data_IF_483756811430
#
_entry.id   IF_483756811430
#
_cell.length_a   1.000
_cell.length_b   1.000
_cell.length_c   1.000
_cell.angle_alpha   90.00
_cell.angle_beta   90.00
_cell.angle_gamma   90.00
#
_symmetry.space_group_name_H-M   'P 1'
#
loop_
_entity.id
_entity.type
_entity.pdbx_description
1 polymer ?
#
# COMPACT_ATOMS: atom_id res chain seq x y z
N UNK A 1 22.74 4.19 -1.65
CA UNK A 1 22.95 5.26 -2.82
C UNK A 1 23.28 6.55 -2.02
N UNK A 2 23.56 7.98 -2.94
CA UNK A 2 23.88 8.88 -2.31
C UNK A 2 23.76 9.83 -3.07
N UNK A 3 23.02 11.16 -2.27
CA UNK A 3 22.75 12.39 -3.19
C UNK A 3 24.18 13.16 -3.09
N UNK A 4 24.67 14.30 -3.92
CA UNK A 4 25.94 14.86 -3.18
C UNK A 4 27.31 14.14 -2.29
N UNK A 5 27.24 12.52 -2.00
CA UNK A 5 27.98 12.04 -1.35
C UNK A 5 27.42 11.87 -0.09
N UNK A 6 26.19 12.44 0.20
CA UNK A 6 25.15 11.94 1.46
C UNK A 6 24.17 10.52 1.06
N UNK A 7 24.77 9.78 2.31
CA UNK A 7 23.69 8.46 1.71
C UNK A 7 22.42 8.77 1.78
N UNK A 8 21.09 8.90 0.79
CA UNK A 8 19.92 8.99 1.41
C UNK A 8 19.11 7.78 1.36
N UNK A 9 19.58 6.83 0.94
CA UNK A 9 18.91 5.24 0.47
C UNK A 9 19.35 4.11 0.93
N UNK A 10 19.30 3.11 1.42
CA UNK A 10 19.76 1.89 1.10
C UNK A 10 18.97 0.92 0.14
N UNK A 11 19.68 -0.13 -0.53
CA UNK A 11 18.92 -1.02 -0.99
C UNK A 11 19.94 -2.45 -1.52
N UNK A 12 18.74 -3.26 -2.10
CA UNK A 12 19.85 -4.43 -2.18
C UNK A 12 19.58 -4.62 -3.90
N UNK A 13 20.54 -5.68 -4.19
CA UNK A 13 20.71 -6.07 -5.74
C UNK A 13 19.33 -7.04 -5.94
N UNK A 14 18.93 -6.88 -6.66
CA UNK A 14 17.86 -7.79 -7.42
C UNK A 14 18.37 -8.64 -8.52
N UNK A 15 18.19 -10.20 -8.34
CA UNK A 15 18.85 -11.39 -9.02
C UNK A 15 18.14 -11.30 -10.23
N UNK A 16 18.25 -10.68 -11.39
CA UNK A 16 17.46 -10.73 -12.99
C UNK A 16 17.67 -12.28 -13.53
N UNK A 17 19.31 -12.50 -13.65
CA UNK A 17 19.48 -13.63 -14.32
C UNK A 17 20.65 -13.96 -13.45
N UNK A 18 20.84 -15.23 -13.78
CA UNK A 18 22.04 -16.18 -13.33
C UNK A 18 23.30 -15.59 -13.71
N UNK A 19 24.13 -15.08 -12.63
CA UNK A 19 25.52 -14.52 -13.44
C UNK A 19 25.13 -13.21 -13.10
N UNK A 20 24.32 -12.23 -13.22
CA UNK A 20 24.00 -10.74 -13.19
C UNK A 20 23.44 -10.59 -12.25
N UNK A 21 23.79 -9.61 -10.87
CA UNK A 21 22.95 -8.66 -10.31
C UNK A 21 22.76 -7.82 -10.48
N UNK A 22 21.45 -7.24 -10.74
CA UNK A 22 21.35 -5.66 -10.91
C UNK A 22 20.89 -4.96 -9.84
N UNK A 23 20.84 -3.67 -9.90
CA UNK A 23 20.05 -2.94 -9.00
C UNK A 23 19.30 -1.58 -9.69
N UNK A 24 18.14 -1.63 -8.83
CA UNK A 24 16.74 -0.90 -9.62
C UNK A 24 17.02 0.05 -8.26
N UNK A 25 16.98 1.46 -8.42
CA UNK A 25 17.09 2.50 -7.94
C UNK A 25 15.52 3.24 -8.40
N UNK A 26 14.20 4.00 -8.04
CA UNK A 26 13.51 4.44 -8.31
C UNK A 26 13.14 5.46 -7.25
N UNK A 27 13.35 6.69 -7.98
CA UNK A 27 12.90 8.29 -7.12
C UNK A 27 11.74 9.17 -7.95
N UNK A 28 10.70 8.89 -6.86
CA UNK A 28 9.19 9.64 -7.11
C UNK A 28 10.05 11.45 -7.17
N UNK A 29 8.69 11.84 -8.03
CA UNK A 29 8.13 12.78 -8.35
C UNK A 29 8.93 14.13 -6.94
N UNK A 30 8.34 13.69 -6.01
CA UNK A 30 7.95 14.53 -4.74
C UNK A 30 9.74 14.48 -4.13
N UNK A 31 10.06 13.31 -3.87
CA UNK A 31 11.70 13.32 -3.66
C UNK A 31 12.55 13.91 -4.43
N UNK A 32 12.00 14.14 -5.67
CA UNK A 32 13.06 14.73 -7.08
C UNK A 32 12.78 16.65 -6.37
N UNK A 33 11.57 16.53 -6.77
CA UNK A 33 11.55 17.82 -6.42
C UNK A 33 12.18 18.60 -5.21
N UNK A 34 12.31 18.07 -4.40
CA UNK A 34 13.83 18.30 -2.85
C UNK A 34 15.08 18.24 -3.58
N UNK A 35 15.59 18.20 -4.74
CA UNK A 35 16.99 17.71 -4.91
C UNK A 35 17.51 19.19 -5.35
N UNK A 36 18.77 19.00 -5.00
CA UNK A 36 19.33 20.67 -5.42
C UNK A 36 18.96 20.53 -7.34
N UNK A 37 19.33 21.48 -7.89
CA UNK A 37 18.86 21.86 -9.30
C UNK A 37 19.67 20.75 -10.33
N UNK A 38 21.12 20.32 -9.44
CA UNK A 38 21.98 19.56 -10.22
C UNK A 38 21.96 18.86 -9.52
N UNK A 39 22.18 17.53 -9.16
CA UNK A 39 23.01 16.69 -8.29
C UNK A 39 23.48 15.29 -9.09
N UNK A 40 24.22 14.97 -8.36
CA UNK A 40 25.55 13.69 -8.75
C UNK A 40 24.82 12.75 -7.78
N UNK A 41 24.55 11.56 -8.14
CA UNK A 41 24.01 10.59 -8.09
C UNK A 41 25.37 9.40 -7.87
N UNK A 42 24.92 8.50 -6.54
CA UNK A 42 26.27 7.58 -6.49
C UNK A 42 25.55 6.59 -6.34
N UNK A 43 25.77 4.97 -6.69
CA UNK A 43 25.36 3.74 -6.05
C UNK A 43 27.12 2.89 -5.39
N UNK A 44 26.48 2.46 -4.59
CA UNK A 44 28.08 1.74 -3.94
C UNK A 44 27.36 0.60 -3.42
N UNK A 45 28.53 -0.85 -2.91
CA UNK A 45 28.03 -1.59 -2.18
C UNK A 45 28.44 -1.27 -1.07
N UNK A 46 28.27 -1.69 0.58
CA UNK A 46 28.28 -1.77 1.75
C UNK A 46 30.11 -1.48 1.99
N UNK A 47 30.28 -2.49 1.30
CA UNK A 47 32.15 -2.66 1.37
C UNK A 47 32.30 -1.32 0.57
N UNK A 48 31.71 -0.62 0.22
CA UNK A 48 32.12 0.72 -0.67
C UNK A 48 32.76 0.41 -1.68
N UNK A 49 32.78 -0.45 -2.41
CA UNK A 49 32.99 -1.06 -4.45
C UNK A 49 31.68 0.30 -4.68
N UNK A 50 32.27 0.95 -6.07
CA UNK A 50 30.71 1.37 -6.39
C UNK A 50 30.00 0.66 -7.12
N UNK A 51 28.80 1.25 -7.88
CA UNK A 51 27.82 0.20 -8.63
C UNK A 51 27.87 0.89 -10.07
N UNK A 52 28.11 0.21 -11.18
CA UNK A 52 28.29 0.86 -12.29
C UNK A 52 26.69 0.97 -13.22
N UNK A 53 26.30 2.37 -13.28
CA UNK A 53 25.27 2.61 -14.16
C UNK A 53 25.74 2.91 -15.43
N UNK A 54 24.96 1.80 -16.35
CA UNK A 54 25.83 2.23 -17.89
C UNK A 54 27.08 2.38 -18.24
N UNK A 55 28.49 1.55 -17.01
CA UNK A 55 29.73 1.96 -17.18
C UNK A 55 30.17 2.85 -16.50
N UNK A 56 29.30 4.10 -16.18
CA UNK A 56 29.63 5.34 -15.37
C UNK A 56 29.26 4.45 -13.54
N UNK A 57 30.44 5.61 -12.86
CA UNK A 57 30.37 5.54 -11.85
C UNK A 57 29.25 6.32 -10.41
N UNK A 58 28.75 7.21 -11.69
CA UNK A 58 27.45 8.19 -11.38
C UNK A 58 26.72 8.76 -12.20
N UNK A 59 26.12 9.38 -11.82
CA UNK A 59 25.21 9.78 -12.96
C UNK A 59 24.79 11.49 -12.13
N UNK A 60 25.03 12.25 -13.31
CA UNK A 60 24.71 13.88 -13.04
C UNK A 60 22.98 13.97 -12.99
N UNK A 61 22.20 14.45 -12.06
CA UNK A 61 20.78 14.61 -12.78
C UNK A 61 20.87 16.45 -12.47
N UNK A 62 20.26 16.86 -13.74
CA UNK A 62 19.58 18.12 -13.73
C UNK A 62 18.12 18.54 -13.19
N UNK A 63 17.92 18.47 -12.27
CA UNK A 63 16.20 18.91 -11.98
C UNK A 63 15.78 20.36 -11.98
N UNK A 64 15.40 21.12 -12.57
CA UNK A 64 15.25 22.98 -12.72
C UNK A 64 14.44 23.30 -11.55
N UNK A 65 13.66 22.35 -11.25
CA UNK A 65 12.35 23.32 -10.15
C UNK A 65 12.94 22.70 -9.10
N UNK A 66 13.86 21.34 -8.95
CA UNK A 66 14.29 21.54 -7.43
C UNK A 66 14.25 22.43 -6.47
N UNK A 67 13.83 21.89 -5.23
CA UNK A 67 14.14 23.11 -4.26
C UNK A 67 15.44 23.25 -3.63
N UNK A 68 16.32 22.43 -3.49
CA UNK A 68 17.65 22.74 -3.21
C UNK A 68 18.01 22.31 -1.92
N UNK A 69 16.59 21.54 -1.31
CA UNK A 69 16.97 21.03 0.33
C UNK A 69 18.69 20.47 0.41
N UNK A 70 18.75 20.78 1.78
CA UNK A 70 19.96 19.62 2.44
C UNK A 70 20.09 18.15 1.80
N UNK A 71 20.62 17.65 1.40
CA UNK A 71 21.25 16.14 1.13
C UNK A 71 21.19 15.67 2.47
N UNK A 72 20.72 15.98 3.49
CA UNK A 72 21.23 15.67 4.68
C UNK A 72 19.89 15.34 5.38
N UNK A 73 19.14 16.58 4.30
CA UNK A 73 17.55 15.73 5.51
C UNK A 73 16.77 15.15 4.02
N UNK A 74 17.40 14.83 3.07
CA UNK A 74 17.15 13.77 2.24
C UNK A 74 16.89 12.45 2.31
N UNK A 75 15.85 12.07 2.73
CA UNK A 75 15.28 10.05 3.18
C UNK A 75 14.51 9.75 2.08
N UNK A 76 15.08 8.62 1.65
CA UNK A 76 14.23 7.88 0.63
C UNK A 76 13.78 6.68 0.87
N UNK A 77 12.58 6.11 0.68
CA UNK A 77 12.12 4.60 1.20
C UNK A 77 12.62 4.01 -0.01
N UNK A 78 12.21 2.49 0.12
CA UNK A 78 11.94 1.44 -0.65
C UNK A 78 11.56 2.07 -2.12
N UNK A 79 10.36 3.00 -1.97
CA UNK A 79 9.33 2.66 -3.19
C UNK A 79 9.70 4.13 -3.98
N UNK A 80 10.90 5.03 -3.49
CA UNK A 80 11.26 6.11 -4.29
C UNK A 80 10.77 7.27 -4.10
N UNK A 81 9.73 7.31 -2.66
CA UNK A 81 8.64 8.66 -2.09
C UNK A 81 10.24 9.25 -0.90
N UNK A 82 9.49 10.35 -0.58
CA UNK A 82 10.34 11.33 0.77
C UNK A 82 10.34 10.33 1.95
N UNK A 83 11.23 10.33 2.86
CA UNK A 83 10.34 9.34 4.25
C UNK A 83 10.26 10.96 4.73
N UNK A 84 8.93 10.46 5.82
CA UNK A 84 8.21 11.61 6.78
C UNK A 84 9.31 11.65 7.63
N UNK A 85 9.43 12.75 8.29
CA UNK A 85 10.17 13.54 9.64
C UNK A 85 8.71 12.66 10.66
N UNK A 86 9.67 12.45 11.62
CA UNK A 86 9.09 11.85 12.84
C UNK A 86 7.31 12.28 13.72
N UNK A 87 7.11 13.20 13.17
CA UNK A 87 6.19 14.02 13.83
C UNK A 87 5.07 14.11 12.56
N UNK A 88 5.55 13.99 11.27
CA UNK A 88 4.38 13.95 10.31
C UNK A 88 4.10 12.57 10.14
N UNK A 89 5.04 11.77 10.25
CA UNK A 89 4.67 9.73 10.63
C UNK A 89 3.98 9.38 11.67
N UNK A 90 4.22 10.58 13.16
CA UNK A 90 3.21 10.22 13.90
C UNK A 90 1.67 10.17 13.72
N UNK A 91 1.17 11.52 13.16
CA UNK A 91 0.32 12.29 12.99
C UNK A 91 -0.62 11.00 11.87
N UNK A 92 0.80 10.84 10.50
CA UNK A 92 -0.15 10.04 10.07
C UNK A 92 -0.65 8.92 10.65
N UNK A 93 0.43 8.06 11.49
CA UNK A 93 -0.03 6.83 12.12
C UNK A 93 -1.75 7.31 12.92
N UNK A 94 -1.76 7.83 13.33
CA UNK A 94 -2.84 8.61 14.33
C UNK A 94 -4.10 8.37 13.50
N UNK A 95 -3.43 9.41 12.27
CA UNK A 95 -5.35 9.07 11.20
C UNK A 95 -5.72 7.90 10.60
N UNK A 96 -4.44 6.93 10.49
CA UNK A 96 -4.34 5.56 10.04
C UNK A 96 -5.53 4.82 11.06
N UNK A 97 -5.34 4.90 12.28
CA UNK A 97 -6.21 4.54 13.45
C UNK A 97 -7.49 5.24 14.06
N UNK A 98 -7.20 6.80 13.58
CA UNK A 98 -9.14 6.98 13.41
C UNK A 98 -9.64 6.53 12.18
N UNK A 99 -8.84 6.36 11.20
CA UNK A 99 -9.47 6.23 10.23
C UNK A 99 -10.00 4.17 10.35
N UNK A 100 -9.55 3.31 10.70
CA UNK A 100 -9.60 2.16 11.21
C UNK A 100 -11.09 1.76 12.21
N UNK A 101 -11.07 2.47 13.18
CA UNK A 101 -11.69 2.36 13.80
C UNK A 101 -13.08 3.06 13.12
N UNK A 102 -13.32 4.08 12.51
CA UNK A 102 -14.64 4.60 12.04
C UNK A 102 -15.05 3.57 10.95
N UNK A 103 -13.73 2.91 9.46
CA UNK A 103 -14.12 1.97 8.96
C UNK A 103 -14.70 0.39 9.55
N UNK A 104 -14.09 0.20 10.54
CA UNK A 104 -14.20 -0.94 11.06
C UNK A 104 -16.01 -1.32 11.83
N UNK A 105 -16.22 0.02 12.53
CA UNK A 105 -17.29 -0.14 13.21
C UNK A 105 -18.86 0.14 12.02
N UNK A 106 -17.98 0.89 10.69
CA UNK A 106 -18.77 0.74 9.48
C UNK A 106 -18.88 -0.68 9.34
N UNK A 107 -18.18 -1.32 8.76
CA UNK A 107 -18.15 -2.85 8.70
C UNK A 107 -19.03 -3.68 8.81
N UNK A 108 -18.77 -3.96 10.74
CA UNK A 108 -19.94 -4.19 11.78
C UNK A 108 -20.86 -4.14 11.32
N UNK A 109 -21.83 -3.00 11.16
CA UNK A 109 -22.73 -2.38 11.15
C UNK A 109 -23.51 -2.26 9.97
N UNK A 110 -22.80 -2.49 8.80
CA UNK A 110 -23.16 -2.61 7.82
C UNK A 110 -23.17 -3.66 7.00
N UNK A 111 -22.41 -4.50 7.39
CA UNK A 111 -21.60 -5.96 6.65
C UNK A 111 -21.91 -6.92 7.28
N UNK A 112 -22.13 -6.47 8.44
CA UNK A 112 -21.77 -7.59 9.76
C UNK A 112 -20.39 -8.87 9.54
N UNK A 113 -19.19 -8.31 8.66
CA UNK A 113 -18.11 -9.09 8.67
C UNK A 113 -16.95 -7.90 8.86
N UNK A 114 -15.89 -8.15 10.00
CA UNK A 114 -14.29 -7.96 10.91
C UNK A 114 -13.79 -7.53 9.80
N UNK A 115 -13.26 -6.15 10.05
CA UNK A 115 -12.20 -5.39 9.30
C UNK A 115 -10.97 -5.71 10.44
N UNK A 116 -10.16 -6.43 9.82
CA UNK A 116 -8.91 -7.13 10.93
C UNK A 116 -7.52 -6.92 10.05
N UNK A 117 -6.46 -6.44 10.97
CA UNK A 117 -5.23 -6.19 9.95
C UNK A 117 -4.29 -7.20 9.37
N UNK A 118 -3.73 -6.69 8.52
CA UNK A 118 -3.23 -7.89 7.91
C UNK A 118 -1.83 -7.46 7.30
N UNK A 119 -1.01 -7.81 6.66
CA UNK A 119 0.46 -7.33 6.10
C UNK A 119 1.64 -6.77 7.47
N UNK A 120 2.13 -6.21 7.12
CA UNK A 120 3.08 -5.10 7.77
C UNK A 120 2.25 -5.35 9.15
N UNK A 121 1.08 -4.06 9.30
CA UNK A 121 0.16 -3.59 10.50
C UNK A 121 -0.16 -5.12 11.04
N UNK A 122 -0.58 -6.07 11.01
CA UNK A 122 -0.47 -7.15 11.22
C UNK A 122 0.67 -7.82 12.48
N UNK A 123 2.06 -7.27 11.40
CA UNK A 123 3.18 -7.84 11.99
C UNK A 123 4.18 -7.16 13.08
N UNK A 124 3.87 -5.94 12.54
CA UNK A 124 4.02 -4.82 14.05
C UNK A 124 2.74 -5.16 14.81
N UNK A 125 2.00 -5.15 14.78
CA UNK A 125 0.93 -5.62 16.17
C UNK A 125 1.22 -6.55 17.02
N UNK A 126 1.71 -7.57 15.87
CA UNK A 126 2.03 -9.16 16.35
C UNK A 126 3.03 -9.32 17.26
N UNK A 127 4.43 -8.21 16.73
CA UNK A 127 5.78 -8.42 17.33
C UNK A 127 5.91 -7.68 18.55
N UNK A 128 5.43 -6.50 18.32
CA UNK A 128 5.40 -5.12 19.51
C UNK A 128 4.19 -4.46 19.89
N UNK A 129 2.77 -4.80 19.40
CA UNK A 129 1.47 -4.41 19.80
C UNK A 129 1.30 -2.89 19.04
N UNK A 130 2.23 -2.17 18.14
CA UNK A 130 2.08 -1.33 17.71
C UNK A 130 2.91 -1.57 16.12
N UNK A 131 2.61 -0.39 15.54
CA UNK A 131 3.40 0.10 13.93
C UNK A 131 5.08 -0.36 13.83
N UNK A 132 5.44 -1.05 13.03
CA UNK A 132 6.70 -0.99 12.58
C UNK A 132 7.41 -0.13 12.34
N UNK A 133 8.70 0.44 13.14
CA UNK A 133 9.68 1.55 13.01
C UNK A 133 9.79 2.40 11.49
N UNK A 134 9.00 3.23 11.48
CA UNK A 134 8.93 4.28 9.53
C UNK A 134 8.00 3.37 8.95
N UNK A 135 6.93 2.90 9.31
CA UNK A 135 6.08 2.09 8.69
C UNK A 135 4.81 3.43 8.45
N UNK A 136 4.62 3.05 7.42
CA UNK A 136 3.95 4.58 6.54
C UNK A 136 2.91 3.65 5.93
N UNK A 137 2.30 2.61 6.12
CA UNK A 137 1.41 2.02 5.11
C UNK A 137 0.25 1.33 6.59
N UNK A 138 -1.42 0.71 6.24
CA UNK A 138 -2.13 0.09 7.26
C UNK A 138 -2.76 -0.44 6.44
N UNK A 139 -2.52 -1.75 6.38
CA UNK A 139 -2.93 -2.71 6.05
C UNK A 139 -4.46 -3.52 6.58
N UNK A 140 -5.36 -3.57 6.15
CA UNK A 140 -6.00 -4.38 6.70
C UNK A 140 -7.55 -5.14 5.51
N UNK A 141 -8.01 -6.60 6.15
CA UNK A 141 -9.12 -7.22 5.53
C UNK A 141 -10.25 -7.06 5.71
N UNK A 142 -11.13 -7.99 5.00
CA UNK A 142 -12.36 -8.47 5.21
C UNK A 142 -12.21 -10.16 4.49
N UNK A 143 -13.17 -10.96 5.29
CA UNK A 143 -13.30 -12.32 4.38
C UNK A 143 -14.48 -12.27 3.39
N UNK A 144 -14.20 -12.60 2.45
CA UNK A 144 -14.96 -12.81 1.65
C UNK A 144 -15.86 -14.30 1.34
N UNK A 145 -17.36 -14.88 1.50
CA UNK A 145 -17.26 -16.02 1.18
C UNK A 145 -18.11 -15.94 -0.38
N UNK A 146 -17.68 -14.78 -1.34
CA UNK A 146 -18.03 -14.96 -2.22
C UNK A 146 -17.41 -16.10 -3.44
N UNK A 147 -16.35 -16.77 -2.74
CA UNK A 147 -15.85 -18.28 -3.58
C UNK A 147 -15.20 -17.98 -5.23
N UNK A 148 -15.15 -16.81 -6.03
CA UNK A 148 -14.10 -17.12 -6.90
C UNK A 148 -14.18 -15.52 -6.52
N UNK A 149 -13.38 -15.13 -7.78
CA UNK A 149 -12.77 -13.70 -8.07
C UNK A 149 -13.74 -12.65 -8.71
N UNK A 150 -14.50 -13.31 -9.53
CA UNK A 150 -15.53 -12.13 -9.85
C UNK A 150 -16.70 -11.88 -9.26
N UNK A 151 -17.12 -12.79 -8.24
CA UNK A 151 -18.34 -12.65 -7.36
C UNK A 151 -17.41 -11.60 -6.13
N UNK A 152 -16.41 -12.08 -5.61
CA UNK A 152 -15.47 -11.23 -4.73
C UNK A 152 -15.20 -9.66 -5.29
N UNK A 153 -15.39 -9.27 -6.75
CA UNK A 153 -15.37 -7.85 -7.33
C UNK A 153 -16.89 -7.35 -6.76
N UNK A 154 -17.91 -8.19 -7.15
CA UNK A 154 -19.43 -8.11 -7.61
C UNK A 154 -19.88 -7.26 -5.88
N UNK A 155 -19.42 -8.22 -4.78
CA UNK A 155 -19.22 -8.06 -3.87
C UNK A 155 -18.56 -6.96 -3.26
N UNK A 156 -17.06 -6.50 -3.50
CA UNK A 156 -16.83 -5.31 -3.48
C UNK A 156 -17.20 -4.08 -3.97
N UNK A 157 -17.79 -4.05 -5.46
CA UNK A 157 -18.51 -3.08 -5.76
C UNK A 157 -19.86 -2.58 -5.02
N UNK A 158 -20.45 -3.33 -4.19
CA UNK A 158 -21.75 -3.12 -3.60
C UNK A 158 -20.89 -2.47 -2.05
N UNK A 159 -19.64 -2.90 -1.18
CA UNK A 159 -19.34 -2.35 0.15
C UNK A 159 -18.80 -0.77 -0.92
N UNK A 160 -18.03 -0.47 -1.90
CA UNK A 160 -17.71 0.37 -2.40
C UNK A 160 -18.75 1.53 -2.49
N UNK A 161 -19.82 1.65 -2.93
CA UNK A 161 -20.90 2.26 -2.95
C UNK A 161 -21.99 2.62 -1.75
N UNK A 162 -21.79 1.80 -0.54
CA UNK A 162 -22.38 1.78 0.56
C UNK A 162 -20.94 2.86 1.70
N UNK A 163 -19.92 2.38 1.21
CA UNK A 163 -18.80 3.02 2.09
C UNK A 163 -18.89 4.25 1.63
N UNK A 164 -18.73 4.67 0.37
CA UNK A 164 -18.96 6.54 -0.32
C UNK A 164 -20.33 6.98 0.24
N UNK A 165 -21.27 6.20 0.21
CA UNK A 165 -22.20 6.69 0.53
C UNK A 165 -22.22 7.11 2.35
N UNK A 166 -21.84 6.48 3.09
CA UNK A 166 -21.29 6.33 4.35
C UNK A 166 -20.53 7.22 4.86
N UNK A 167 -19.86 7.97 3.90
CA UNK A 167 -18.88 9.32 4.08
C UNK A 167 -17.36 8.86 4.00
N UNK A 168 -17.05 7.93 3.09
CA UNK A 168 -15.73 7.60 3.25
C UNK A 168 -15.22 7.87 1.64
N UNK A 169 -14.34 8.25 2.02
CA UNK A 169 -13.13 8.43 0.40
C UNK A 169 -12.62 7.39 -0.12
N UNK A 170 -13.13 6.71 -0.90
CA UNK A 170 -12.40 5.50 -1.89
C UNK A 170 -12.23 5.64 -2.79
N UNK A 171 -10.43 5.34 -2.56
CA UNK A 171 -9.64 5.63 -3.95
C UNK A 171 -9.42 4.46 -4.89
N UNK A 172 -9.42 3.91 -6.38
CA UNK A 172 -9.59 2.87 -7.05
C UNK A 172 -7.74 3.50 -8.22
N UNK A 173 -7.16 2.43 -8.00
CA UNK A 173 -5.69 2.48 -8.67
C UNK A 173 -6.10 2.66 -10.05
N UNK A 174 -5.09 2.72 -10.83
CA UNK A 174 -5.38 2.57 -12.32
C UNK A 174 -5.67 1.09 -12.87
N UNK A 175 -5.14 0.39 -11.87
CA UNK A 175 -5.25 -1.19 -12.54
C UNK A 175 -6.70 -1.89 -12.51
N UNK A 176 -7.66 -1.13 -11.59
CA UNK A 176 -8.92 -1.45 -10.83
C UNK A 176 -9.21 -2.14 -9.67
N UNK A 177 -7.58 -1.65 -9.33
CA UNK A 177 -7.90 -2.79 -7.61
C UNK A 177 -8.65 -1.64 -6.72
N UNK A 178 -9.63 -2.50 -5.92
CA UNK A 178 -10.25 -1.62 -4.83
C UNK A 178 -9.35 -1.99 -3.33
N UNK A 179 -9.28 -1.13 -1.98
CA UNK A 179 -10.22 0.02 -2.06
C UNK A 179 -8.87 0.57 -1.31
N UNK A 180 -8.43 1.85 -1.59
CA UNK A 180 -8.43 2.77 -0.66
C UNK A 180 -8.81 3.63 0.33
N UNK A 181 -9.46 3.46 1.50
CA UNK A 181 -10.25 4.00 1.89
C UNK A 181 -9.89 5.02 3.49
N UNK A 182 -10.31 6.20 3.44
CA UNK A 182 -9.40 7.26 4.39
C UNK A 182 -11.00 8.06 4.69
N UNK A 183 -10.91 8.64 5.69
CA UNK A 183 -12.02 9.89 6.06
C UNK A 183 -11.56 10.89 5.03
N UNK A 184 -13.26 11.77 5.14
CA UNK A 184 -12.73 13.06 4.22
C UNK A 184 -11.54 13.79 5.29
N UNK A 185 -11.59 14.83 4.29
CA UNK A 185 -9.95 15.75 4.78
C UNK A 185 -9.01 15.19 5.52
N UNK A 186 -8.50 13.89 5.13
CA UNK A 186 -7.66 13.07 5.35
C UNK A 186 -6.44 13.48 4.44
N UNK A 187 -5.57 13.71 4.24
CA UNK A 187 -4.80 13.68 2.95
C UNK A 187 -4.74 12.16 2.81
N UNK A 188 -4.21 12.29 1.09
CA UNK A 188 -4.91 10.80 0.58
C UNK A 188 -3.55 9.72 1.10
N UNK A 189 -2.30 10.40 1.60
CA UNK A 189 -1.44 9.24 1.90
C UNK A 189 -1.80 8.53 3.62
N UNK A 190 -3.01 8.93 3.97
CA UNK A 190 -3.70 8.94 5.40
C UNK A 190 -5.00 7.95 4.65
N UNK A 191 -4.32 6.46 3.94
CA UNK A 191 -5.64 5.87 4.24
C UNK A 191 -5.23 4.12 4.21
N UNK A 192 -6.12 4.24 4.35
CA UNK A 192 -6.38 2.06 4.60
C UNK A 192 -6.42 1.60 3.04
N UNK A 193 -4.88 0.15 3.13
CA UNK A 193 -5.41 -0.07 2.08
C UNK A 193 -5.77 -1.28 2.46
N UNK A 194 -7.25 -1.49 1.88
CA UNK A 194 -8.47 -2.48 2.14
C UNK A 194 -7.93 -3.76 1.38
N UNK A 195 -8.23 -4.89 1.61
CA UNK A 195 -8.17 -6.41 0.71
C UNK A 195 -9.20 -7.07 1.03
N UNK A 196 -9.93 -7.87 0.04
CA UNK A 196 -10.74 -9.05 0.21
C UNK A 196 -9.54 -10.49 -0.04
N UNK A 197 -10.24 -11.06 1.33
CA UNK A 197 -9.56 -12.45 1.10
C UNK A 197 -10.68 -13.29 1.15
N UNK A 198 -10.66 -14.18 0.09
CA UNK A 198 -11.39 -15.34 -0.16
C UNK A 198 -10.86 -16.55 -0.44
N UNK A 199 -11.60 -17.57 -0.14
CA UNK A 199 -11.09 -18.85 -0.82
C UNK A 199 -11.44 -18.89 -2.46
N UNK A 200 -10.49 -19.46 -3.11
CA UNK A 200 -10.52 -19.96 -4.48
C UNK A 200 -9.83 -21.13 -4.92
N UNK A 201 -9.99 -22.08 -5.53
CA UNK A 201 -9.43 -23.34 -6.21
C UNK A 201 -8.33 -24.04 -5.28
N UNK A 202 -8.81 -23.83 -3.89
CA UNK A 202 -7.95 -25.03 -3.11
C UNK A 202 -7.16 -23.73 -1.79
N UNK A 203 -6.97 -22.83 -2.00
CA UNK A 203 -5.88 -21.51 -1.50
C UNK A 203 -7.07 -20.23 -0.95
N UNK A 204 -6.43 -19.71 0.05
CA UNK A 204 -6.79 -18.23 -0.12
C UNK A 204 -6.10 -17.62 -1.08
N UNK A 205 -6.74 -16.62 -1.09
CA UNK A 205 -6.55 -15.35 -2.39
C UNK A 205 -6.55 -14.08 -1.74
N UNK A 206 -5.62 -12.94 -2.21
CA UNK A 206 -5.50 -11.66 -1.51
C UNK A 206 -5.09 -10.80 -2.25
N UNK A 207 -3.73 -11.52 -2.78
CA UNK A 207 -3.10 -11.00 -4.48
C UNK A 207 -2.24 -11.95 -4.80
N UNK A 208 -1.42 -11.79 -6.12
CA UNK A 208 -1.01 -13.10 -7.14
C UNK A 208 0.23 -13.58 -6.07
N UNK A 209 0.61 -12.66 -5.03
CA UNK A 209 2.10 -13.65 -4.43
C UNK A 209 0.74 -14.03 -2.83
N UNK A 210 0.08 -13.52 -2.25
CA UNK A 210 -1.12 -14.31 -1.24
C UNK A 210 -1.63 -15.32 -1.92
N UNK A 211 -1.34 -16.01 -2.52
CA UNK A 211 -1.78 -17.42 -3.07
C UNK A 211 -1.61 -18.65 -1.71
N UNK A 212 -2.23 -18.46 -0.66
CA UNK A 212 -1.60 -18.82 0.53
C UNK A 212 -2.57 -20.15 0.83
N UNK A 213 -1.48 -21.12 1.75
CA UNK A 213 -2.05 -22.51 2.04
C UNK A 213 -2.45 -22.06 3.44
N UNK A 214 -3.61 -21.63 4.14
CA UNK A 214 -4.62 -20.81 4.67
C UNK A 214 -6.03 -21.20 4.48
N UNK A 215 -6.74 -21.00 5.44
CA UNK A 215 -8.33 -21.96 5.57
C UNK A 215 -9.16 -20.37 6.48
N UNK A 216 -10.49 -20.65 5.88
CA UNK A 216 -10.86 -19.48 6.55
C UNK A 216 -11.06 -19.59 8.04
N UNK A 217 -10.84 -20.63 8.93
CA UNK A 217 -10.82 -20.58 10.00
C UNK A 217 -10.08 -19.96 10.62
N UNK A 218 -8.42 -19.66 9.66
CA UNK A 218 -7.00 -18.44 10.28
C UNK A 218 -7.20 -17.46 10.57
N UNK A 219 -8.77 -16.82 10.20
CA UNK A 219 -8.93 -15.53 9.62
C UNK A 219 -10.32 -15.35 10.95
N UNK A 220 -11.39 -16.45 10.81
CA UNK A 220 -12.76 -15.99 11.45
C UNK A 220 -12.74 -16.95 12.44
N UNK A 221 -13.40 -17.04 13.77
CA UNK A 221 -13.93 -15.33 13.82
C UNK A 221 -12.45 -14.57 14.48
N UNK A 222 -12.52 -12.72 14.30
CA UNK A 222 -11.49 -12.27 14.20
C UNK A 222 -11.52 -12.21 15.30
N UNK A 223 -10.70 -11.99 16.42
CA UNK A 223 -10.05 -11.78 17.91
C UNK A 223 -9.58 -10.31 18.16
N UNK A 224 -10.01 -9.53 19.42
CA UNK A 224 -9.84 -8.92 19.74
C UNK A 224 -8.82 -8.49 19.87
N UNK A 225 -8.18 -7.20 19.90
CA UNK A 225 -6.25 -6.69 20.24
C UNK A 225 -6.45 -5.09 20.35
N UNK A 226 -5.40 -4.77 21.02
CA UNK A 226 -5.34 -2.97 21.28
C UNK A 226 -4.18 -2.79 20.43
N UNK A 227 -4.19 -1.38 19.36
CA UNK A 227 -2.96 -0.75 18.89
C UNK A 227 -2.65 0.33 19.44
N UNK A 228 -1.89 1.04 20.35
CA UNK A 228 -1.79 2.48 20.65
C UNK A 228 -2.87 2.80 21.53
N UNK A 229 -4.27 1.83 21.88
CA UNK A 229 -5.26 2.18 22.83
C UNK A 229 -6.55 1.93 22.17
N UNK A 230 -6.24 2.25 20.71
CA UNK A 230 -7.78 1.99 20.12
C UNK A 230 -7.69 0.12 19.52
N UNK A 231 -8.87 -0.15 19.82
CA UNK A 231 -9.41 -1.48 19.49
C UNK A 231 -9.48 -1.96 18.33
N UNK A 232 -8.44 -2.92 18.10
CA UNK A 232 -8.53 -3.33 16.66
C UNK A 232 -8.92 -4.61 16.75
N UNK A 233 -9.30 -5.44 15.51
CA UNK A 233 -9.56 -7.03 15.14
C UNK A 233 -8.25 -7.87 14.54
N UNK A 234 -7.99 -8.94 15.07
CA UNK A 234 -6.63 -9.76 14.00
C UNK A 234 -7.44 -11.06 13.90
N UNK A 235 -7.23 -11.62 12.73
CA UNK A 235 -7.02 -12.70 12.09
C UNK A 235 -7.76 -13.84 13.17
N UNK A 236 -8.28 -15.06 13.39
CA UNK A 236 -8.56 -16.29 14.40
C UNK A 236 -7.11 -16.40 14.66
N UNK A 237 -6.19 -16.97 13.57
CA UNK A 237 -4.75 -17.41 14.07
C UNK A 237 -3.74 -16.78 13.24
N UNK A 238 -3.06 -15.43 13.63
CA UNK A 238 -2.52 -14.14 13.06
C UNK A 238 -1.10 -14.89 12.37
N UNK A 239 -0.43 -15.84 13.31
CA UNK A 239 0.77 -16.34 12.58
C UNK A 239 0.64 -17.40 11.47
N UNK A 240 -0.67 -18.09 11.22
CA UNK A 240 -1.09 -19.00 9.65
C UNK A 240 -0.84 -17.74 8.95
N UNK A 241 -1.46 -16.65 8.81
CA UNK A 241 -1.45 -15.98 7.76
C UNK A 241 0.57 -15.10 7.38
N UNK A 242 0.87 -14.85 8.73
CA UNK A 242 2.02 -14.55 8.74
C UNK A 242 3.35 -15.42 8.22
N UNK A 243 3.08 -16.45 8.89
CA UNK A 243 3.95 -17.66 8.40
C UNK A 243 4.23 -18.00 6.63
N UNK A 244 2.64 -17.90 6.50
CA UNK A 244 2.33 -18.03 4.78
C UNK A 244 2.66 -17.23 4.19
N UNK A 245 3.19 -15.59 4.22
CA UNK A 245 3.08 -15.14 3.72
C UNK A 245 4.48 -14.30 3.99
N UNK A 246 5.27 -14.66 5.17
CA UNK A 246 6.53 -13.51 5.19
C UNK A 246 7.28 -14.98 5.47
N UNK A 247 6.89 -16.08 5.91
CA UNK A 247 7.94 -17.26 5.65
C UNK A 247 7.83 -17.63 7.45
N UNK A 248 8.08 -18.63 7.67
CA UNK A 248 8.29 -19.39 9.15
C UNK A 248 9.15 -18.72 10.22
N UNK A 249 10.25 -17.68 9.58
CA UNK A 249 10.94 -17.05 10.58
C UNK A 249 10.62 -15.91 10.99
N UNK A 250 9.14 -15.17 10.62
CA UNK A 250 8.35 -14.31 10.22
C UNK A 250 8.56 -13.62 11.52
N UNK A 251 9.26 -13.97 12.77
CA UNK A 251 9.33 -12.96 14.19
C UNK A 251 10.59 -12.41 13.79
N UNK A 252 11.00 -12.91 13.13
CA UNK A 252 13.01 -12.48 13.49
C UNK A 252 12.62 -10.85 12.13
N UNK A 253 13.03 -9.60 12.98
CA UNK A 253 12.96 -8.90 11.79
C UNK A 253 14.16 -8.98 10.23
N UNK A 254 13.36 -9.15 9.43
CA UNK A 254 14.41 -9.09 8.09
C UNK A 254 14.16 -8.04 7.38
N UNK A 255 15.38 -6.62 7.51
CA UNK A 255 14.96 -5.74 6.79
C UNK A 255 15.16 -5.79 4.94
N UNK A 256 16.06 -6.77 4.84
CA UNK A 256 16.22 -7.56 3.58
C UNK A 256 14.82 -7.79 2.96
N UNK A 257 13.67 -8.06 3.50
CA UNK A 257 12.46 -8.58 2.76
C UNK A 257 11.92 -8.00 1.73
N UNK A 258 12.17 -8.60 0.55
CA UNK A 258 11.29 -7.70 -0.35
C UNK A 258 10.60 -8.89 -1.54
N UNK A 259 8.96 -8.40 -1.86
CA UNK A 259 8.40 -9.18 -2.43
C UNK A 259 8.67 -9.31 -4.01
N UNK A 260 9.19 -8.03 -4.90
CA UNK A 260 9.35 -7.70 -5.78
C UNK A 260 10.05 -8.00 -6.48
N UNK A 261 11.20 -8.83 -6.26
CA UNK A 261 11.92 -10.09 -6.87
C UNK A 261 11.15 -11.40 -7.18
N UNK A 262 10.13 -11.69 -6.10
CA UNK A 262 10.14 -13.23 -6.28
C UNK A 262 8.64 -13.62 -8.00
N UNK A 263 9.30 -14.27 -9.03
CA UNK A 263 8.32 -14.63 -9.37
C UNK A 263 7.02 -15.23 -8.96
N UNK A 264 5.60 -15.24 -10.00
CA UNK A 264 4.42 -15.91 -9.62
C UNK A 264 4.25 -16.08 -11.15
N UNK A 265 3.30 -17.27 -11.34
CA UNK A 265 2.92 -17.90 -12.43
C UNK A 265 1.92 -16.78 -12.71
N UNK A 266 1.76 -16.61 -13.93
CA UNK A 266 0.90 -15.41 -14.78
C UNK A 266 -0.12 -16.08 -14.59
N UNK A 267 -0.43 -17.09 -14.76
CA UNK A 267 -2.70 -17.58 -14.51
C UNK A 267 -2.73 -17.18 -13.38
N UNK A 268 -1.86 -16.92 -12.04
CA UNK A 268 -2.30 -16.16 -11.04
C UNK A 268 -2.86 -14.83 -10.94
N UNK A 269 -2.12 -14.11 -11.97
CA UNK A 269 -2.67 -13.32 -11.78
C UNK A 269 -3.82 -12.57 -13.09
N UNK A 270 -3.84 -13.36 -14.08
CA UNK A 270 -5.00 -13.68 -14.87
C UNK A 270 -6.46 -13.83 -13.92
N UNK A 271 -6.33 -14.62 -13.08
CA UNK A 271 -6.91 -14.79 -11.69
C UNK A 271 -7.75 -13.82 -11.00
N UNK A 272 -6.62 -12.93 -10.37
CA UNK A 272 -6.91 -11.74 -9.59
C UNK A 272 -7.58 -10.99 -10.31
N UNK A 273 -7.05 -10.57 -11.79
CA UNK A 273 -7.11 -9.59 -12.45
C UNK A 273 -8.96 -9.40 -13.01
N UNK A 274 -9.80 -10.39 -12.49
CA UNK A 274 -11.31 -10.77 -12.47
C UNK A 274 -11.54 -9.75 -11.35
N UNK A 275 -11.07 -9.91 -9.68
CA UNK A 275 -11.49 -9.43 -8.80
C UNK A 275 -11.27 -8.04 -8.77
N UNK A 276 -10.72 -7.28 -10.14
CA UNK A 276 -10.77 -5.69 -10.66
C UNK A 276 -11.91 -5.41 -11.05
N UNK A 277 -12.02 -3.95 -11.04
CA UNK A 277 -13.17 -3.40 -11.62
C UNK A 277 -12.67 -3.14 -13.07
N UNK A 278 -13.67 -2.83 -13.96
CA UNK A 278 -13.12 -1.92 -15.26
C UNK A 278 -13.76 -0.65 -15.35
N UNK A 279 -13.51 0.18 -15.88
CA UNK A 279 -14.26 1.37 -15.91
C UNK A 279 -15.64 1.24 -16.42
N UNK A 280 -16.47 0.20 -16.92
CA UNK A 280 -17.63 0.29 -17.07
C UNK A 280 -18.61 -0.25 -15.37
N UNK A 281 -17.60 -0.85 -14.84
CA UNK A 281 -18.36 -1.33 -13.36
C UNK A 281 -17.97 -0.15 -12.59
N UNK A 282 -16.78 1.15 -12.90
CA UNK A 282 -16.79 1.97 -12.26
C UNK A 282 -17.73 2.96 -12.18
N UNK A 283 -18.22 3.07 -13.77
CA UNK A 283 -19.76 4.13 -14.12
C UNK A 283 -20.75 3.67 -13.42
N UNK A 284 -21.05 1.94 -13.38
CA UNK A 284 -22.16 1.40 -12.64
C UNK A 284 -21.97 1.72 -11.37
N UNK A 285 -20.94 2.13 -10.50
CA UNK A 285 -20.98 2.21 -9.14
C UNK A 285 -21.01 3.67 -8.99
N UNK A 286 -20.64 5.01 -9.68
CA UNK A 286 -21.20 6.19 -10.17
C UNK A 286 -22.11 6.58 -9.99
N UNK A 287 -23.12 5.72 -10.86
CA UNK A 287 -24.37 5.69 -11.36
C UNK A 287 -24.88 5.57 -10.06
N UNK A 288 -25.02 4.27 -8.77
CA UNK A 288 -25.02 4.13 -8.15
C UNK A 288 -25.17 4.75 -7.10
N UNK A 289 -24.27 5.33 -6.84
CA UNK A 289 -23.54 6.51 -5.59
C UNK A 289 -24.68 7.91 -6.08
N UNK A 290 -24.58 8.11 -7.06
CA UNK A 290 -25.36 9.36 -7.65
C UNK A 290 -24.10 10.75 -7.74
N UNK A 291 -25.06 12.11 -7.91
CA UNK A 291 -24.03 13.00 -8.39
C UNK A 291 -23.30 13.25 -6.61
N UNK A 292 -22.24 13.74 -6.29
CA UNK A 292 -21.42 13.72 -5.31
C UNK A 292 -22.45 15.18 -4.86
N UNK A 293 -22.94 15.25 -3.71
CA UNK A 293 -23.12 16.28 -2.70
C UNK A 293 -22.12 17.43 -2.44
N UNK A 294 -22.34 17.83 -1.28
CA UNK A 294 -21.17 19.14 -0.82
C UNK A 294 -19.64 18.51 -0.46
N UNK A 295 -19.23 19.18 -0.14
CA UNK A 295 -17.38 18.60 0.18
C UNK A 295 -17.62 17.77 1.10
N UNK A 296 -18.31 17.78 2.14
CA UNK A 296 -18.41 16.87 3.45
C UNK A 296 -19.01 15.28 3.36
N UNK A 297 -19.71 15.03 1.83
CA UNK A 297 -19.88 13.51 1.33
C UNK A 297 -18.60 12.59 1.31
N UNK A 298 -18.95 11.53 1.68
CA UNK A 298 -18.21 10.74 0.61
C UNK A 298 -17.89 10.50 -0.74
N UNK A 299 -16.83 10.01 -1.29
CA UNK A 299 -16.39 10.32 -2.53
C UNK A 299 -15.61 8.73 -3.26
N UNK A 300 -15.69 8.47 -4.24
CA UNK A 300 -15.25 7.43 -5.04
C UNK A 300 -14.17 8.20 -6.13
N UNK A 301 -12.97 8.00 -5.86
CA UNK A 301 -11.67 8.67 -6.64
C UNK A 301 -11.35 7.58 -7.57
N UNK A 302 -11.95 7.24 -8.82
CA UNK A 302 -11.44 6.24 -10.24
C UNK A 302 -9.93 7.02 -10.75
N UNK A 303 -8.65 7.07 -10.37
CA UNK A 303 -7.00 7.45 -10.59
C UNK A 303 -7.49 7.37 -11.71
N UNK A 304 -7.50 6.15 -12.31
CA UNK A 304 -7.28 6.07 -13.77
C UNK A 304 -8.34 6.64 -14.70
N UNK A 305 -9.51 7.24 -14.31
CA UNK A 305 -10.50 8.06 -14.76
C UNK A 305 -10.38 9.78 -14.97
N UNK A 306 -9.35 10.02 -13.86
CA UNK A 306 -9.05 11.70 -13.99
C UNK A 306 -7.93 12.15 -14.76
N UNK A 307 -8.61 13.40 -15.69
CA UNK A 307 -7.41 14.36 -15.46
C UNK A 307 -6.48 14.48 -15.55
N UNK A 308 -5.47 14.36 -16.25
CA UNK A 308 -4.14 14.88 -15.41
C UNK A 308 -3.94 15.92 -15.33
N UNK A 309 -4.50 17.14 -16.08
CA UNK A 309 -4.76 18.30 -15.95
C UNK A 309 -6.02 19.42 -15.72
N UNK A 310 -6.70 20.24 -14.96
CA UNK A 310 -4.82 20.97 -14.26
C UNK A 310 -4.19 20.26 -12.87
N UNK A 311 -2.86 20.11 -13.31
CA UNK A 311 -2.21 19.15 -11.90
C UNK A 311 -3.02 19.25 -10.95
N UNK A 312 -2.79 20.35 -10.32
CA UNK A 312 -3.35 20.97 -9.08
C UNK A 312 -4.32 19.85 -8.30
N UNK A 313 -4.99 19.85 -9.36
CA UNK A 313 -6.79 19.15 -8.94
C UNK A 313 -6.51 17.60 -9.35
N UNK A 314 -5.51 17.32 -9.87
CA UNK A 314 -5.08 15.91 -9.69
C UNK A 314 -4.18 15.45 -8.59
N UNK A 315 -3.32 16.30 -8.17
CA UNK A 315 -2.78 15.87 -7.09
C UNK A 315 -3.24 16.05 -5.63
N UNK A 316 -4.93 17.10 -5.85
CA UNK A 316 -5.63 16.90 -4.59
C UNK A 316 -6.61 16.01 -4.24
N UNK A 317 -6.71 15.35 -5.67
CA UNK A 317 -7.75 13.90 -6.02
C UNK A 317 -6.51 12.75 -5.38
N UNK A 318 -5.88 12.77 -6.39
CA UNK A 318 -4.92 11.44 -6.42
C UNK A 318 -3.56 11.05 -5.89
N UNK A 319 -3.25 12.53 -5.09
CA UNK A 319 -1.73 11.69 -4.22
C UNK A 319 -1.01 11.48 -5.16
N UNK A 320 -0.50 13.00 -5.86
CA UNK A 320 1.04 13.25 -6.67
C UNK A 320 1.68 14.16 -6.97
#
# INVERSE_FOLDING_TARGET
>A
MRLNGVRIRETEAVRIVPGLDVFVVQIQRDALARFPARTRLTVSLAGGGPLLFKGCTDAVVDVPHGAGDDPENIRIDKKGFLVQGQAGLAELQEGFLATYSAASAFFHREFGTPLFLLYGTLLGQQRGADFIPGDDDFDVGYWSDAGNASRVRDEAMDLVVRLVRGGFVVTLNREGRLFRLRLPGNPPACHLDVHAVWHEKGSVWIHPRANLDCKRGDFLPAMDSTMRGIDVLVPARPESFLASYYGSDWQIPNPAYSTAARPFAKWKLRLLRRAFVTPLEVARMQSKIGEPGARDEGMLVPIGSQSIYPLERYEQICDW
#
